data_IF_733140739772
#
_entry.id   IF_733140739772
#
_cell.length_a   1.000
_cell.length_b   1.000
_cell.length_c   1.000
_cell.angle_alpha   90.00
_cell.angle_beta   90.00
_cell.angle_gamma   90.00
#
_symmetry.space_group_name_H-M   'P 1'
#
loop_
_entity.id
_entity.type
_entity.pdbx_description
1 polymer ?
#
# COMPACT_ATOMS: atom_id res chain seq x y z
N UNK A 1 -19.28 -0.04 -9.97
CA UNK A 1 -18.07 0.50 -8.98
C UNK A 1 -17.70 -1.21 -8.56
N UNK A 2 -16.43 -1.50 -8.41
CA UNK A 2 -16.13 -2.29 -8.20
C UNK A 2 -15.39 -2.50 -6.64
N UNK A 3 -15.42 -3.61 -5.56
CA UNK A 3 -14.86 -2.88 -4.59
C UNK A 3 -13.54 -4.22 -4.51
N UNK A 4 -12.29 -3.86 -4.15
CA UNK A 4 -10.94 -5.00 -4.53
C UNK A 4 -10.33 -4.45 -3.51
N UNK A 5 -9.84 -5.63 -2.72
CA UNK A 5 -9.06 -5.83 -1.34
C UNK A 5 -8.14 -5.82 -1.59
N UNK A 6 -7.07 -4.85 -1.60
CA UNK A 6 -5.66 -5.46 -1.93
C UNK A 6 -4.70 -5.46 -0.85
N UNK A 7 -4.45 -6.67 -0.66
CA UNK A 7 -3.08 -6.81 0.80
C UNK A 7 -1.67 -6.50 0.01
N UNK A 8 -0.52 -6.14 0.75
CA UNK A 8 0.62 -5.76 0.32
C UNK A 8 1.12 -7.10 -0.58
N UNK A 9 0.73 -8.20 -0.68
CA UNK A 9 1.54 -9.31 -1.11
C UNK A 9 1.10 -9.04 -2.78
N UNK A 10 -0.07 -8.01 -3.10
CA UNK A 10 -0.99 -8.13 -4.59
C UNK A 10 -0.68 -6.48 -5.16
N UNK A 11 0.20 -5.65 -4.17
CA UNK A 11 0.58 -4.06 -4.28
C UNK A 11 0.98 -4.22 -5.65
N UNK A 12 0.72 -3.82 -6.39
CA UNK A 12 1.16 -3.32 -7.71
C UNK A 12 1.96 -1.83 -7.52
N UNK A 13 3.24 -1.28 -8.07
CA UNK A 13 3.98 -0.27 -8.90
C UNK A 13 2.83 0.68 -8.60
N UNK A 14 2.00 0.20 -9.30
CA UNK A 14 0.60 1.72 -9.82
C UNK A 14 -0.28 1.79 -9.12
N UNK A 15 -0.44 1.07 -7.79
CA UNK A 15 -1.26 1.45 -6.98
C UNK A 15 -0.22 1.69 -5.93
N UNK A 16 0.57 1.91 -5.41
CA UNK A 16 1.91 2.26 -4.88
C UNK A 16 1.50 4.18 -5.48
N UNK A 17 2.14 4.45 -7.06
CA UNK A 17 1.71 5.61 -7.75
C UNK A 17 0.96 6.48 -7.09
N UNK A 18 -0.48 5.83 -6.98
CA UNK A 18 -1.91 6.30 -6.90
C UNK A 18 -1.70 6.57 -5.50
N UNK A 19 -1.35 5.90 -4.68
CA UNK A 19 -1.56 6.09 -3.00
C UNK A 19 -0.39 7.34 -2.85
N UNK A 20 0.77 7.24 -3.40
CA UNK A 20 2.26 8.64 -3.28
C UNK A 20 1.07 9.77 -3.74
N UNK A 21 0.34 9.99 -5.04
CA UNK A 21 -0.12 10.92 -5.32
C UNK A 21 -0.99 11.60 -4.88
N UNK A 22 -2.26 10.39 -4.56
CA UNK A 22 -3.48 10.99 -3.31
C UNK A 22 -2.55 11.18 -1.83
N UNK A 23 -1.83 10.43 -1.20
CA UNK A 23 -1.23 10.95 0.17
C UNK A 23 0.43 11.19 0.30
N UNK A 24 0.73 12.52 -0.77
CA UNK A 24 2.03 12.82 -1.18
C UNK A 24 2.65 13.22 0.53
N UNK A 25 2.04 13.83 1.73
CA UNK A 25 2.65 13.96 2.86
C UNK A 25 2.39 12.73 3.85
N UNK A 26 1.51 11.33 3.30
CA UNK A 26 1.08 10.23 4.02
C UNK A 26 -0.49 10.46 4.16
N UNK A 27 -0.26 9.29 4.83
CA UNK A 27 -2.53 9.28 5.45
C UNK A 27 -2.73 9.58 6.43
N UNK A 28 -3.09 10.04 7.11
CA UNK A 28 -3.91 9.97 8.36
C UNK A 28 -4.65 9.22 9.58
N UNK A 29 -5.28 9.39 10.14
CA UNK A 29 -5.83 8.42 11.34
C UNK A 29 -7.35 8.50 10.06
N UNK A 30 -7.82 9.90 9.91
CA UNK A 30 -9.62 10.14 8.44
C UNK A 30 -9.42 8.89 8.00
N UNK A 31 -8.37 8.91 7.55
CA UNK A 31 -7.78 8.30 6.04
C UNK A 31 -7.92 6.61 6.36
N UNK A 32 -8.20 6.55 7.27
CA UNK A 32 -7.48 4.75 7.72
C UNK A 32 -9.32 4.33 8.16
N UNK A 33 -9.98 3.61 7.16
CA UNK A 33 -11.17 2.54 7.14
C UNK A 33 -10.28 1.20 8.05
N UNK A 34 -11.10 1.17 9.41
CA UNK A 34 -11.45 0.38 9.86
C UNK A 34 -12.50 -0.88 10.07
N UNK A 35 -12.12 -2.14 9.57
CA UNK A 35 -13.10 -3.14 9.38
C UNK A 35 -12.86 -4.44 10.19
N UNK A 36 -14.12 -5.28 10.42
CA UNK A 36 -13.86 -6.36 10.66
C UNK A 36 -13.67 -7.31 9.56
N UNK A 37 -13.31 -8.45 9.20
CA UNK A 37 -13.32 -10.06 8.24
C UNK A 37 -14.01 -10.62 8.53
N UNK A 38 -14.30 -11.76 7.79
CA UNK A 38 -15.07 -12.86 8.05
C UNK A 38 -14.67 -13.57 9.40
N UNK A 39 -13.22 -13.24 9.77
CA UNK A 39 -12.55 -14.07 10.87
C UNK A 39 -12.78 -13.05 11.96
N UNK A 40 -13.40 -12.31 12.14
CA UNK A 40 -13.19 -11.17 13.29
C UNK A 40 -12.03 -10.19 13.25
N UNK A 41 -11.36 -10.26 12.35
CA UNK A 41 -10.05 -9.77 12.49
C UNK A 41 -10.46 -8.31 12.25
N UNK A 42 -9.89 -7.11 13.29
CA UNK A 42 -9.95 -5.87 12.56
C UNK A 42 -8.88 -5.49 11.44
N UNK A 43 -9.18 -4.94 10.13
CA UNK A 43 -8.49 -4.73 9.07
C UNK A 43 -8.78 -3.13 9.09
N UNK A 44 -7.25 -2.69 8.90
CA UNK A 44 -7.06 -1.20 8.76
C UNK A 44 -6.76 -1.26 7.03
N UNK A 45 -7.72 -0.07 6.11
CA UNK A 45 -7.17 -0.12 5.07
C UNK A 45 -7.64 1.84 4.48
N UNK A 46 -6.44 2.03 3.53
CA UNK A 46 -6.46 3.30 3.07
C UNK A 46 -7.07 3.09 1.45
N UNK A 47 -8.27 3.84 0.78
CA UNK A 47 -8.80 4.02 -0.05
C UNK A 47 -8.20 4.45 -1.36
N UNK A 48 -8.23 4.07 -2.34
CA UNK A 48 -7.67 4.98 -3.46
C UNK A 48 -8.77 4.33 -4.87
N UNK A 49 -9.51 5.27 -5.16
CA UNK A 49 -10.54 5.39 -6.38
C UNK A 49 -9.78 5.44 -7.60
N UNK A 50 -10.08 4.77 -8.36
CA UNK A 50 -10.28 5.16 -9.68
C UNK A 50 -10.90 4.95 -10.58
N UNK A 51 -11.30 5.25 -11.90
CA UNK A 51 -13.03 5.54 -12.91
C UNK A 51 -14.07 4.45 -12.35
N UNK A 52 -13.93 3.25 -12.43
CA UNK A 52 -14.48 1.90 -12.17
C UNK A 52 -14.38 1.44 -10.94
N UNK A 53 -13.45 1.54 -10.10
CA UNK A 53 -12.75 0.53 -8.98
C UNK A 53 -12.22 1.19 -7.62
N UNK A 54 -12.76 0.48 -6.63
CA UNK A 54 -12.67 1.22 -5.37
C UNK A 54 -11.06 0.35 -4.88
N UNK A 55 -10.29 0.87 -4.84
CA UNK A 55 -9.44 0.04 -4.34
C UNK A 55 -8.82 0.23 -2.75
N UNK A 56 -9.26 -0.78 -1.17
CA UNK A 56 -9.03 -0.80 -0.55
C UNK A 56 -7.68 -1.28 -0.17
N UNK A 57 -6.59 -0.67 0.22
CA UNK A 57 -5.32 -1.39 0.34
C UNK A 57 -4.68 -1.88 1.93
N UNK A 58 -4.46 -2.26 2.19
CA UNK A 58 -4.10 -2.64 4.21
C UNK A 58 -3.56 -1.66 4.21
N UNK A 59 -3.43 -1.49 5.49
CA UNK A 59 -2.34 -0.64 5.63
C UNK A 59 -0.95 -1.66 6.81
N UNK A 60 0.04 -1.66 6.62
CA UNK A 60 0.81 -2.16 6.81
C UNK A 60 2.20 -1.37 7.08
N UNK A 61 3.33 -1.74 8.23
CA UNK A 61 4.40 -0.98 8.19
C UNK A 61 5.41 -1.36 6.67
N UNK A 62 4.68 -2.56 6.61
CA UNK A 62 5.43 -2.85 5.07
C UNK A 62 5.07 -1.69 4.05
N UNK A 63 3.52 -1.03 4.19
CA UNK A 63 3.11 -0.69 3.43
C UNK A 63 3.87 1.10 2.99
N UNK A 64 4.32 1.68 3.68
CA UNK A 64 4.80 2.53 4.95
C UNK A 64 6.13 2.90 4.21
N UNK A 65 6.90 2.00 4.32
CA UNK A 65 8.19 1.89 3.57
C UNK A 65 8.79 1.96 2.46
N UNK A 66 7.30 1.04 1.90
CA UNK A 66 7.35 0.99 0.17
C UNK A 66 6.90 2.42 -0.10
N UNK A 67 6.03 3.19 -0.10
CA UNK A 67 5.59 4.51 0.38
C UNK A 67 6.68 5.59 0.13
N UNK A 68 7.72 5.48 0.96
CA UNK A 68 8.73 6.21 1.40
C UNK A 68 9.82 5.91 0.23
N UNK A 69 10.32 4.93 0.23
CA UNK A 69 10.88 4.39 -0.70
C UNK A 69 10.28 4.32 -2.25
N UNK A 70 9.54 4.69 -2.54
CA UNK A 70 8.96 4.57 -3.78
C UNK A 70 9.42 5.62 -4.97
N UNK A 71 9.68 5.55 -5.91
CA UNK A 71 10.13 6.31 -7.18
C UNK A 71 9.46 5.99 -8.14
N UNK A 72 8.42 6.32 -9.25
CA UNK A 72 7.66 6.18 -10.34
C UNK A 72 8.76 6.11 -11.51
N UNK A 73 9.90 6.32 -11.23
CA UNK A 73 11.26 6.73 -12.33
C UNK A 73 11.62 5.26 -12.34
N UNK A 74 11.54 4.98 -11.33
CA UNK A 74 12.53 3.46 -11.06
C UNK A 74 11.79 2.04 -11.39
N UNK A 75 10.53 2.11 -11.82
CA UNK A 75 9.45 1.08 -12.79
C UNK A 75 9.11 1.58 -14.27
N UNK A 76 9.95 0.54 -15.03
CA UNK A 76 9.10 0.45 -16.42
C UNK A 76 7.71 0.40 -16.70
N UNK A 77 6.92 1.01 -17.56
CA UNK A 77 5.38 0.45 -17.97
C UNK A 77 5.23 -0.86 -17.76
N UNK A 78 6.02 -2.02 -17.82
CA UNK A 78 5.75 -3.40 -17.73
C UNK A 78 5.94 -3.53 -16.19
N UNK A 79 6.56 -3.09 -15.46
CA UNK A 79 7.32 -3.62 -14.14
C UNK A 79 5.47 -2.86 -13.01
N UNK A 80 4.98 -1.68 -13.86
CA UNK A 80 4.06 -1.11 -13.52
C UNK A 80 2.78 -2.34 -12.84
N UNK A 81 2.94 -3.09 -13.48
CA UNK A 81 1.44 -4.27 -13.48
C UNK A 81 1.91 -5.45 -12.68
N UNK A 82 3.07 -5.43 -12.73
CA UNK A 82 3.61 -6.94 -11.86
C UNK A 82 4.04 -6.31 -10.43
N UNK A 83 3.20 -7.26 -9.81
CA UNK A 83 2.81 -7.50 -8.17
C UNK A 83 4.65 -7.63 -7.46
N UNK A 84 5.38 -8.38 -8.07
CA UNK A 84 6.40 -9.03 -7.74
C UNK A 84 7.52 -7.86 -8.49
N UNK A 85 7.25 -6.89 -9.14
CA UNK A 85 8.13 -5.84 -9.34
C UNK A 85 8.44 -4.99 -7.93
N UNK A 86 7.94 -5.40 -6.56
CA UNK A 86 8.15 -4.24 -5.70
C UNK A 86 9.27 -4.92 -4.73
N UNK A 87 9.97 -4.23 -4.36
CA UNK A 87 11.13 -5.01 -3.40
C UNK A 87 10.99 -5.46 -2.25
N UNK A 88 10.82 -6.86 -1.81
CA UNK A 88 10.59 -7.57 -0.89
C UNK A 88 11.08 -6.85 0.33
N UNK A 89 10.43 -6.54 1.42
CA UNK A 89 10.36 -6.47 2.58
C UNK A 89 11.14 -7.34 3.51
N UNK A 90 12.27 -7.25 4.15
CA UNK A 90 12.23 -8.56 5.13
C UNK A 90 12.42 -7.75 6.63
N UNK A 91 12.36 -9.00 7.22
CA UNK A 91 12.21 -9.00 8.52
C UNK A 91 13.16 -8.24 9.59
N UNK A 92 14.50 -7.88 8.41
CA UNK A 92 15.42 -7.18 9.82
C UNK A 92 15.27 -5.26 8.80
N UNK A 93 15.24 -5.04 7.29
CA UNK A 93 14.44 -4.20 7.24
C UNK A 93 12.94 -3.88 8.57
N UNK A 94 12.58 -4.23 8.71
CA UNK A 94 11.56 -3.75 9.92
C UNK A 94 12.17 -3.63 11.30
N UNK A 95 12.65 -4.59 11.58
CA UNK A 95 13.90 -3.75 12.76
C UNK A 95 14.56 -2.43 12.49
N UNK A 96 14.85 -2.31 11.45
CA UNK A 96 16.03 -1.30 11.63
C UNK A 96 14.49 0.12 11.27
N UNK A 97 13.43 0.18 11.25
CA UNK A 97 12.43 1.24 11.29
C UNK A 97 12.37 1.18 12.64
N UNK A 98 11.91 0.38 13.34
CA UNK A 98 11.67 0.20 14.92
C UNK A 98 13.14 0.61 15.86
N UNK A 99 14.39 0.59 15.45
CA UNK A 99 15.14 1.07 16.21
C UNK A 99 15.55 2.35 16.14
N UNK A 100 15.24 2.96 14.81
CA UNK A 100 15.24 4.67 14.47
C UNK A 100 14.10 5.39 14.84
N UNK A 101 13.28 4.92 16.34
CA UNK A 101 12.00 5.37 17.14
C UNK A 101 12.60 5.89 18.27
#
# INVERSE_FOLDING_TARGET
MRNIIVDYKKLTPELLALLVEKYPDGYGDDDVITFKNHKYETIEAVEVLTEDTKYLVKISKRLSMQMESFDEEDYSDRDMSDPDALPEITADDLKKVEENL
#
